data_IF_926848169526
#
_entry.id   IF_926848169526
#
_cell.length_a   1.000
_cell.length_b   1.000
_cell.length_c   1.000
_cell.angle_alpha   90.00
_cell.angle_beta   90.00
_cell.angle_gamma   90.00
#
_symmetry.space_group_name_H-M   'P 1'
#
loop_
_entity.id
_entity.type
_entity.pdbx_description
1 polymer ?
#
# COMPACT_ATOMS: atom_id res chain seq x y z
N UNK A 1 -13.76 6.94 3.72
CA UNK A 1 -12.94 6.37 5.01
C UNK A 1 -13.57 7.26 6.06
N UNK A 2 -14.68 6.28 6.94
CA UNK A 2 -14.84 6.58 8.24
C UNK A 2 -13.93 7.25 8.98
N UNK A 3 -13.43 8.63 9.73
CA UNK A 3 -12.87 9.33 10.26
C UNK A 3 -13.43 8.08 11.50
N UNK A 4 -12.18 7.40 11.99
CA UNK A 4 -11.82 6.62 13.44
C UNK A 4 -11.61 7.65 14.38
N UNK A 5 -12.90 8.74 14.84
CA UNK A 5 -13.17 9.42 16.32
C UNK A 5 -13.72 9.13 17.31
N UNK A 6 -14.07 7.78 17.03
CA UNK A 6 -15.35 7.22 17.82
C UNK A 6 -14.56 5.75 18.58
N UNK A 7 -13.54 5.98 19.63
CA UNK A 7 -13.22 5.14 19.52
C UNK A 7 -11.58 4.92 20.72
N UNK A 8 -10.39 6.54 20.41
CA UNK A 8 -10.14 6.20 21.39
C UNK A 8 -10.22 7.37 22.80
N UNK A 9 -10.69 6.22 23.68
CA UNK A 9 -11.01 6.76 25.17
C UNK A 9 -10.17 7.96 25.80
N UNK A 10 -11.39 8.84 26.58
CA UNK A 10 -10.77 10.37 26.88
C UNK A 10 -9.52 10.51 27.56
N UNK A 11 -8.58 9.72 27.91
CA UNK A 11 -7.28 9.19 28.63
C UNK A 11 -6.46 9.73 27.53
N UNK A 12 -5.70 10.84 27.29
CA UNK A 12 -4.55 11.14 26.72
C UNK A 12 -3.63 10.23 26.14
N UNK A 13 -3.62 8.97 26.48
CA UNK A 13 -2.68 8.17 26.42
C UNK A 13 -2.78 7.16 25.06
N UNK A 14 -2.78 6.69 23.79
CA UNK A 14 -2.62 6.04 22.58
C UNK A 14 -2.61 4.31 23.24
N UNK A 15 -3.80 3.44 23.57
CA UNK A 15 -3.38 2.22 24.15
C UNK A 15 -2.92 1.23 23.07
N UNK A 16 -1.48 0.98 22.99
CA UNK A 16 -1.08 -0.21 22.47
C UNK A 16 -1.76 -1.25 22.26
N UNK A 17 -2.18 -2.13 23.22
CA UNK A 17 -3.49 -3.23 22.46
C UNK A 17 -4.38 -2.87 21.86
N UNK A 18 -5.09 -1.61 21.61
CA UNK A 18 -6.13 -0.88 20.91
C UNK A 18 -5.87 -0.59 19.62
N UNK A 19 -4.46 -0.11 19.51
CA UNK A 19 -3.49 0.04 18.11
C UNK A 19 -2.99 -1.56 17.35
N UNK A 20 -2.97 -1.99 18.14
CA UNK A 20 -2.44 -3.34 17.74
C UNK A 20 -3.35 -4.19 16.99
N UNK A 21 -4.95 -4.56 18.21
CA UNK A 21 -6.02 -5.11 17.56
C UNK A 21 -6.33 -4.03 15.72
N UNK A 22 -6.76 -2.93 16.10
CA UNK A 22 -7.45 -1.92 14.79
C UNK A 22 -6.01 -2.29 13.72
N UNK A 23 -4.92 -2.16 13.72
CA UNK A 23 -4.36 -1.97 12.42
C UNK A 23 -3.41 -3.60 12.33
N UNK A 24 -3.25 -4.23 13.06
CA UNK A 24 -2.56 -5.78 12.61
C UNK A 24 -3.44 -6.02 11.39
N UNK A 25 -4.70 -6.50 10.98
CA UNK A 25 -5.16 -6.68 9.59
C UNK A 25 -4.70 -6.46 8.79
N UNK A 26 -4.55 -4.56 8.80
CA UNK A 26 -4.59 -3.87 7.39
C UNK A 26 -2.69 -3.74 7.65
N UNK A 27 -2.22 -3.42 8.48
CA UNK A 27 -0.80 -3.69 8.15
C UNK A 27 -0.69 -5.09 7.52
N UNK A 28 -1.02 -6.14 8.01
CA UNK A 28 -0.30 -7.83 7.68
C UNK A 28 -1.09 -7.94 5.92
N UNK A 29 -2.14 -6.89 5.32
CA UNK A 29 -2.59 -7.05 4.32
C UNK A 29 -1.89 -6.23 3.57
N UNK A 30 -1.21 -4.66 4.09
CA UNK A 30 -0.32 -4.32 3.58
C UNK A 30 0.62 -4.99 3.29
N UNK A 31 1.31 -5.20 4.09
CA UNK A 31 2.86 -5.65 3.96
C UNK A 31 2.80 -7.52 3.07
N UNK A 32 1.74 -8.34 3.39
CA UNK A 32 1.28 -9.06 1.83
C UNK A 32 1.54 -8.43 0.49
N UNK A 33 0.98 -7.36 0.54
CA UNK A 33 0.79 -7.15 -0.84
C UNK A 33 2.29 -6.09 -1.45
N UNK A 34 3.48 -5.96 -0.30
CA UNK A 34 4.19 -5.29 -0.67
C UNK A 34 5.65 -6.44 -0.70
N UNK A 35 5.57 -7.60 0.41
CA UNK A 35 6.74 -8.50 0.47
C UNK A 35 6.47 -9.92 0.37
N UNK A 36 4.66 -10.24 -0.58
CA UNK A 36 4.87 -11.69 -0.05
C UNK A 36 3.60 -12.17 1.38
N UNK A 37 2.63 -13.41 1.01
CA UNK A 37 2.46 -13.41 2.29
C UNK A 37 3.57 -14.03 3.21
N UNK A 38 4.27 -15.17 3.15
CA UNK A 38 5.35 -15.95 3.50
C UNK A 38 6.33 -15.09 4.62
N UNK A 39 6.71 -13.63 3.82
CA UNK A 39 7.52 -12.50 4.76
C UNK A 39 6.44 -11.79 5.37
N UNK A 40 5.38 -11.42 5.48
CA UNK A 40 4.65 -10.32 5.87
C UNK A 40 4.01 -10.30 7.80
N UNK A 41 4.03 -11.43 7.82
CA UNK A 41 4.27 -12.26 9.67
C UNK A 41 5.20 -11.56 10.50
N UNK A 42 6.27 -12.12 9.86
CA UNK A 42 7.62 -11.73 10.18
C UNK A 42 7.63 -10.48 10.28
N UNK A 43 7.40 -9.45 9.32
CA UNK A 43 7.93 -8.56 9.36
C UNK A 43 6.53 -6.97 10.06
N UNK A 44 5.50 -8.15 10.04
CA UNK A 44 4.35 -7.23 10.83
C UNK A 44 4.81 -7.31 12.10
N UNK A 45 5.12 -8.66 12.82
CA UNK A 45 5.87 -8.03 14.35
C UNK A 45 6.91 -7.09 14.51
N UNK A 46 7.68 -7.13 13.45
CA UNK A 46 8.85 -5.96 13.67
C UNK A 46 8.18 -5.21 13.84
N UNK A 47 7.64 -4.76 12.94
CA UNK A 47 6.62 -3.26 13.07
C UNK A 47 6.01 -2.96 14.04
N UNK A 48 5.46 -4.09 14.69
CA UNK A 48 4.71 -3.42 15.81
C UNK A 48 5.36 -3.29 17.08
N UNK A 49 6.59 -4.08 17.31
CA UNK A 49 7.54 -3.87 18.26
C UNK A 49 7.93 -2.84 18.03
N UNK A 50 7.86 -2.03 16.85
CA UNK A 50 8.68 -0.58 16.61
C UNK A 50 7.81 0.39 17.28
N UNK A 51 6.27 -0.44 16.54
CA UNK A 51 5.44 1.35 17.33
C UNK A 51 5.34 0.68 18.56
N UNK A 52 5.46 -0.48 19.39
CA UNK A 52 5.43 -0.40 20.83
C UNK A 52 5.97 0.56 21.65
N UNK A 53 7.71 0.66 21.04
CA UNK A 53 8.93 1.31 21.12
C UNK A 53 9.12 2.51 21.06
N UNK A 54 8.34 2.89 20.42
CA UNK A 54 7.72 4.42 19.64
C UNK A 54 6.90 4.54 20.29
N UNK A 55 5.90 4.52 20.72
CA UNK A 55 4.34 4.64 21.30
C UNK A 55 4.56 6.16 22.28
N UNK A 56 5.25 6.03 23.06
CA UNK A 56 5.42 7.13 24.23
C UNK A 56 5.95 7.91 24.00
N UNK A 57 7.04 8.20 22.51
CA UNK A 57 7.68 9.68 21.84
C UNK A 57 6.74 10.24 20.97
N UNK A 58 5.45 9.81 20.23
CA UNK A 58 3.98 9.98 19.50
C UNK A 58 4.25 11.33 19.90
N UNK A 59 4.53 12.58 19.18
CA UNK A 59 3.92 13.98 19.30
C UNK A 59 2.59 13.82 18.68
N UNK A 60 1.81 13.47 17.91
CA UNK A 60 0.75 14.09 17.48
C UNK A 60 0.72 14.57 16.60
N UNK A 61 1.87 14.56 15.67
CA UNK A 61 2.49 15.86 14.76
C UNK A 61 1.60 14.95 13.49
N UNK A 62 1.24 13.98 13.46
CA UNK A 62 0.48 13.29 12.33
C UNK A 62 -0.49 12.44 13.04
N UNK A 63 -1.46 11.95 11.58
CA UNK A 63 -2.27 10.88 12.27
C UNK A 63 -1.30 9.56 12.40
N UNK A 64 -1.87 8.61 13.46
CA UNK A 64 -1.61 7.85 14.03
C UNK A 64 -1.16 6.22 12.77
N UNK A 65 -2.56 6.62 11.93
CA UNK A 65 -2.79 5.49 10.70
C UNK A 65 -0.81 6.08 9.94
N UNK A 66 -0.83 7.19 9.88
CA UNK A 66 0.29 7.64 9.36
C UNK A 66 1.66 7.18 9.70
N UNK A 67 1.91 7.20 10.72
CA UNK A 67 2.62 6.96 11.43
C UNK A 67 3.10 5.50 11.28
N UNK A 68 2.23 4.69 11.41
CA UNK A 68 2.62 3.22 11.39
C UNK A 68 2.97 2.88 9.99
N UNK A 69 1.59 3.17 8.80
CA UNK A 69 2.05 3.13 7.59
C UNK A 69 3.59 3.20 7.56
N UNK A 70 3.91 4.08 8.03
CA UNK A 70 5.49 4.76 7.82
C UNK A 70 6.49 3.73 8.06
N UNK A 71 6.24 3.16 9.26
CA UNK A 71 6.84 1.83 9.47
C UNK A 71 6.86 0.99 8.71
N UNK A 72 5.67 0.55 8.47
CA UNK A 72 5.69 -0.63 7.97
C UNK A 72 6.30 -0.09 6.22
N UNK A 73 5.86 0.43 5.73
CA UNK A 73 6.44 0.98 4.27
C UNK A 73 8.39 0.84 4.86
N UNK A 74 8.78 1.12 5.59
CA UNK A 74 10.03 1.21 5.45
C UNK A 74 10.38 -0.13 5.60
N UNK A 75 10.00 -0.57 7.06
CA UNK A 75 10.03 -1.74 6.94
C UNK A 75 10.06 -3.04 5.56
N UNK A 76 8.94 -3.17 4.65
CA UNK A 76 9.03 -3.87 3.27
C UNK A 76 9.91 -3.12 2.30
N UNK A 77 10.39 -1.53 2.19
CA UNK A 77 11.46 -1.61 1.66
C UNK A 77 12.47 -1.80 2.01
N UNK A 78 13.05 -1.97 3.00
CA UNK A 78 14.05 -2.67 3.70
C UNK A 78 14.44 -4.13 3.71
N UNK A 79 13.41 -4.66 3.26
CA UNK A 79 13.04 -6.30 3.68
C UNK A 79 13.47 -6.35 1.74
N UNK A 80 13.06 -5.51 0.88
CA UNK A 80 12.91 -5.77 -0.50
C UNK A 80 14.34 -5.30 -0.92
N UNK A 81 15.40 -4.86 -0.16
CA UNK A 81 16.50 -3.97 -0.30
C UNK A 81 17.80 -5.66 0.03
N UNK A 82 17.50 -6.07 0.82
CA UNK A 82 18.20 -7.30 1.23
C UNK A 82 18.49 -7.96 -0.24
N UNK A 83 19.89 -8.40 -0.03
CA UNK A 83 20.56 -9.22 -1.00
C UNK A 83 19.87 -10.76 -1.47
N UNK A 84 19.81 -11.08 -0.55
CA UNK A 84 19.01 -12.40 -0.67
C UNK A 84 17.77 -12.23 -1.48
N UNK A 85 16.86 -11.71 -1.51
CA UNK A 85 15.97 -11.46 -2.23
C UNK A 85 16.37 -10.83 -3.76
N UNK A 86 17.15 -9.93 -4.00
CA UNK A 86 17.91 -9.77 -5.32
C UNK A 86 18.04 -10.40 -6.35
N UNK A 87 18.21 -11.64 -5.89
CA UNK A 87 18.25 -12.74 -6.69
C UNK A 87 16.80 -13.47 -7.50
N UNK A 88 16.03 -13.12 -6.81
CA UNK A 88 13.85 -13.23 -7.29
C UNK A 88 13.62 -12.19 -8.20
N UNK A 89 14.30 -10.88 -8.24
CA UNK A 89 13.98 -10.00 -9.09
C UNK A 89 14.95 -9.35 -10.32
N UNK A 90 15.07 -10.13 -11.08
CA UNK A 90 16.00 -9.29 -12.51
C UNK A 90 15.58 -8.56 -13.58
N UNK A 91 15.35 -7.80 -12.41
CA UNK A 91 15.66 -6.11 -13.42
C UNK A 91 15.89 -5.27 -12.63
N UNK A 92 17.11 -4.72 -12.81
CA UNK A 92 18.07 -3.51 -11.85
C UNK A 92 17.17 -2.28 -12.17
N UNK A 93 17.01 -1.50 -11.59
CA UNK A 93 16.16 -0.39 -11.24
C UNK A 93 16.57 0.20 -9.76
N UNK A 94 17.23 0.94 -9.88
CA UNK A 94 18.16 1.97 -8.65
C UNK A 94 16.67 2.29 -7.68
N UNK A 95 16.72 2.19 -6.85
CA UNK A 95 15.44 2.38 -5.89
C UNK A 95 16.08 3.50 -4.50
N UNK A 96 16.08 4.99 -4.52
CA UNK A 96 16.63 5.88 -3.85
C UNK A 96 15.35 6.51 -3.20
N UNK A 97 14.42 6.13 -2.50
CA UNK A 97 14.19 7.06 -1.61
C UNK A 97 14.76 7.81 -0.48
N UNK A 98 14.83 9.11 -0.84
CA UNK A 98 15.87 9.77 -0.08
C UNK A 98 15.51 10.13 1.28
N UNK A 99 16.33 9.86 2.68
CA UNK A 99 15.69 10.10 3.90
C UNK A 99 15.97 11.68 3.88
N UNK A 100 14.91 12.40 3.10
CA UNK A 100 14.79 13.95 3.60
C UNK A 100 13.76 13.91 4.41
N UNK A 101 14.35 15.00 5.03
CA UNK A 101 13.43 15.86 6.04
C UNK A 101 13.08 16.93 5.32
N UNK A 102 11.82 17.21 4.61
CA UNK A 102 11.12 18.36 4.29
C UNK A 102 9.88 18.39 4.87
N UNK A 103 9.38 19.25 5.10
CA UNK A 103 8.41 20.07 5.35
C UNK A 103 7.38 20.58 4.52
N UNK A 104 6.18 19.93 4.38
CA UNK A 104 5.48 20.61 3.11
C UNK A 104 4.23 20.71 3.71
N UNK A 105 3.48 21.66 3.28
CA UNK A 105 2.35 21.70 3.28
C UNK A 105 1.40 21.73 2.33
N UNK A 106 0.05 21.20 2.42
CA UNK A 106 -0.63 20.12 1.68
C UNK A 106 -2.10 21.26 1.21
N UNK A 107 -2.43 21.26 0.58
CA UNK A 107 -3.66 21.95 0.26
C UNK A 107 -4.58 20.74 -0.66
N UNK A 108 -5.89 20.47 -0.21
CA UNK A 108 -6.81 19.26 -0.21
C UNK A 108 -7.45 19.36 -1.74
N UNK A 109 -7.71 17.80 -2.54
CA UNK A 109 -8.40 17.50 -3.32
C UNK A 109 -8.98 16.28 -3.39
N UNK A 110 -10.15 16.09 -3.64
CA UNK A 110 -11.30 15.30 -3.49
C UNK A 110 -11.10 13.95 -4.79
N UNK A 111 -11.45 12.94 -3.33
CA UNK A 111 -12.39 11.78 -4.06
C UNK A 111 -12.18 10.83 -5.39
N UNK A 112 -12.39 9.56 -5.30
CA UNK A 112 -13.61 8.71 -5.29
C UNK A 112 -13.47 6.68 -4.73
N UNK A 113 -14.51 6.75 -4.23
CA UNK A 113 -15.03 5.46 -3.76
C UNK A 113 -16.08 4.81 -4.23
N UNK A 114 -16.09 3.30 -4.64
CA UNK A 114 -17.41 2.91 -5.33
C UNK A 114 -17.28 1.17 -4.26
N UNK A 115 -18.56 0.94 -3.48
CA UNK A 115 -18.24 -0.24 -2.89
C UNK A 115 -19.73 -0.45 -3.51
N UNK A 116 -19.87 -2.06 -4.61
CA UNK A 116 -20.84 -3.11 -4.10
C UNK A 116 -20.19 -4.77 -4.06
N UNK A 117 -21.11 -5.46 -3.67
CA UNK A 117 -20.82 -6.84 -3.39
C UNK A 117 -21.73 -7.70 -4.25
N UNK A 118 -20.97 -9.07 -4.27
CA UNK A 118 -21.54 -9.95 -5.37
C UNK A 118 -21.41 -11.18 -4.90
N UNK A 119 -21.70 -12.13 -6.07
CA UNK A 119 -22.37 -13.49 -5.13
C UNK A 119 -21.18 -14.56 -5.42
N UNK A 120 -21.50 -15.94 -5.42
CA UNK A 120 -20.61 -17.09 -5.13
C UNK A 120 -19.70 -17.31 -6.45
N UNK A 121 -20.36 -17.33 -7.13
CA UNK A 121 -19.95 -17.59 -8.96
C UNK A 121 -18.30 -16.43 -9.23
N UNK A 122 -18.81 -15.34 -8.68
CA UNK A 122 -17.79 -13.95 -8.79
C UNK A 122 -16.77 -13.90 -7.96
N UNK A 123 -16.65 -14.55 -7.18
CA UNK A 123 -15.76 -15.29 -5.83
C UNK A 123 -14.21 -16.47 -6.55
N UNK A 124 -14.97 -17.04 -7.43
CA UNK A 124 -13.39 -18.05 -7.86
C UNK A 124 -12.75 -17.02 -9.31
N UNK A 125 -13.85 -16.20 -10.17
CA UNK A 125 -13.29 -15.35 -11.18
C UNK A 125 -12.76 -14.38 -10.21
N UNK A 126 -12.74 -13.97 -9.07
CA UNK A 126 -12.57 -12.94 -8.28
C UNK A 126 -10.89 -12.93 -7.79
N UNK A 127 -10.42 -14.93 -8.05
CA UNK A 127 -9.74 -15.41 -7.14
C UNK A 127 -8.84 -15.21 -8.29
N UNK A 128 -8.77 -15.65 -9.48
CA UNK A 128 -7.52 -16.14 -10.29
C UNK A 128 -6.99 -14.72 -10.84
N UNK A 129 -8.37 -13.51 -10.64
CA UNK A 129 -8.13 -12.06 -11.00
C UNK A 129 -7.19 -11.38 -10.15
N UNK A 130 -7.38 -11.59 -8.79
CA UNK A 130 -6.79 -11.28 -7.66
C UNK A 130 -5.49 -11.43 -7.86
N UNK A 131 -5.12 -12.99 -8.29
CA UNK A 131 -3.85 -13.58 -8.18
C UNK A 131 -2.91 -12.81 -9.36
N UNK A 132 -3.71 -12.75 -10.92
CA UNK A 132 -2.71 -12.14 -11.68
C UNK A 132 -2.31 -10.73 -11.22
N UNK A 133 -3.43 -10.12 -10.81
CA UNK A 133 -2.94 -8.64 -10.46
C UNK A 133 -2.07 -8.37 -9.43
N UNK A 134 -1.78 -9.51 -8.26
CA UNK A 134 -0.71 -9.68 -7.62
C UNK A 134 0.44 -9.90 -8.16
N UNK A 135 0.66 -10.65 -8.81
CA UNK A 135 1.67 -11.23 -9.48
C UNK A 135 2.35 -9.87 -10.33
N UNK A 136 1.90 -9.30 -11.32
CA UNK A 136 2.52 -7.70 -11.45
C UNK A 136 2.60 -6.65 -10.59
N UNK A 137 1.82 -6.82 -9.35
CA UNK A 137 1.71 -5.90 -8.52
C UNK A 137 2.97 -6.26 -7.81
N UNK A 138 3.79 -7.21 -7.82
CA UNK A 138 5.09 -7.46 -7.44
C UNK A 138 6.31 -7.76 -8.37
N UNK A 139 5.81 -7.35 -9.75
CA UNK A 139 6.51 -6.91 -10.86
C UNK A 139 7.22 -5.24 -10.41
N UNK A 140 5.98 -4.38 -10.21
CA UNK A 140 6.39 -2.93 -9.74
C UNK A 140 8.22 -2.64 -9.05
N UNK A 141 8.49 -1.65 -9.19
CA UNK A 141 9.58 -1.07 -8.27
C UNK A 141 8.70 -0.35 -7.07
N UNK A 142 9.67 -1.40 -5.78
CA UNK A 142 8.82 -0.69 -4.85
C UNK A 142 9.05 0.32 -4.47
N UNK A 143 8.87 1.61 -5.12
CA UNK A 143 8.39 2.96 -5.13
C UNK A 143 7.45 3.56 -5.69
N UNK A 144 7.07 2.26 -6.66
CA UNK A 144 5.99 2.53 -7.33
C UNK A 144 4.41 1.16 -6.86
N UNK A 145 5.48 0.25 -6.43
CA UNK A 145 4.50 -0.72 -5.83
C UNK A 145 3.46 -0.46 -4.41
N UNK A 146 4.55 0.83 -3.43
CA UNK A 146 4.43 1.06 -1.92
C UNK A 146 3.02 2.21 -2.59
N UNK A 147 3.33 3.02 -3.95
CA UNK A 147 1.99 4.07 -3.70
C UNK A 147 1.19 3.56 -4.09
N UNK A 148 1.33 2.23 -5.31
CA UNK A 148 -0.38 1.99 -6.05
C UNK A 148 -0.90 1.26 -4.68
N UNK A 149 -0.15 0.58 -3.95
CA UNK A 149 -1.13 -0.49 -2.87
C UNK A 149 -1.70 0.32 -1.99
N UNK A 150 -0.96 1.47 -1.14
CA UNK A 150 -1.55 2.44 -0.65
C UNK A 150 -2.40 3.30 -1.20
N UNK A 151 -2.10 3.45 -2.71
CA UNK A 151 -3.46 4.16 -3.21
C UNK A 151 -5.05 3.41 -2.88
N UNK A 152 -4.65 2.37 -3.73
CA UNK A 152 -5.66 1.20 -4.40
C UNK A 152 -6.09 0.12 -3.30
N UNK A 153 -5.68 -0.27 -1.89
CA UNK A 153 -5.54 -1.34 -1.24
C UNK A 153 -6.12 -0.79 -0.29
N UNK A 154 -5.75 0.51 0.71
CA UNK A 154 -5.47 0.96 1.67
C UNK A 154 -6.48 2.44 1.91
N UNK A 155 -6.62 2.82 0.42
CA UNK A 155 -7.83 4.26 0.02
C UNK A 155 -7.16 5.13 0.62
N UNK A 156 -5.76 5.42 0.34
CA UNK A 156 -4.80 6.52 1.14
C UNK A 156 -4.84 7.78 0.02
N UNK A 157 -5.64 8.85 0.13
CA UNK A 157 -4.93 10.02 -0.34
C UNK A 157 -3.90 10.52 -0.75
N UNK A 158 -3.21 10.81 -2.02
CA UNK A 158 -2.25 11.61 -2.50
C UNK A 158 -1.31 12.31 -1.18
N UNK A 159 -2.00 13.15 -0.09
CA UNK A 159 -1.38 13.74 0.50
C UNK A 159 -1.18 12.75 1.85
N UNK A 160 -2.27 11.59 1.88
CA UNK A 160 -1.13 11.02 2.99
C UNK A 160 -0.55 10.10 2.82
N UNK A 161 -0.01 9.51 1.52
CA UNK A 161 0.77 8.99 0.92
C UNK A 161 2.16 9.63 0.89
N UNK A 162 1.78 10.92 0.71
CA UNK A 162 3.05 11.68 0.29
C UNK A 162 4.15 12.21 2.02
N UNK A 163 2.69 12.10 2.88
CA UNK A 163 2.97 12.09 4.48
C UNK A 163 3.95 10.32 4.83
N UNK A 164 2.89 9.61 4.41
CA UNK A 164 3.74 8.01 4.82
C UNK A 164 5.00 8.01 4.45
N UNK A 165 5.31 8.11 2.30
CA UNK A 165 6.68 8.18 2.50
C UNK A 165 7.76 9.10 2.13
N UNK A 166 7.09 10.32 3.24
CA UNK A 166 7.85 11.74 3.48
C UNK A 166 8.54 12.43 2.08
N UNK A 167 7.53 12.42 0.69
CA UNK A 167 8.10 12.55 -0.58
C UNK A 167 7.24 13.66 -0.68
N UNK A 168 7.15 14.34 -1.44
CA UNK A 168 6.01 15.57 -2.45
C UNK A 168 4.76 14.92 -3.23
N UNK A 169 3.67 15.53 -2.95
CA UNK A 169 2.24 14.98 -3.30
C UNK A 169 2.91 15.03 -4.85
N UNK A 170 3.30 15.66 -5.82
CA UNK A 170 3.73 15.14 -7.17
C UNK A 170 4.67 14.29 -7.39
N UNK A 171 5.25 13.73 -6.51
CA UNK A 171 6.16 12.92 -6.60
C UNK A 171 5.37 11.39 -6.67
N UNK A 172 4.06 11.65 -5.78
CA UNK A 172 3.19 10.57 -5.17
C UNK A 172 2.32 10.25 -6.76
N UNK A 173 2.32 11.33 -7.13
CA UNK A 173 0.99 11.26 -8.40
C UNK A 173 2.03 11.00 -9.43
N UNK A 174 3.21 11.22 -9.68
CA UNK A 174 3.86 10.34 -11.12
C UNK A 174 3.95 9.17 -11.03
N UNK A 175 4.55 8.89 -9.25
CA UNK A 175 4.70 6.91 -8.58
C UNK A 175 3.68 6.52 -9.15
N UNK A 176 2.28 7.05 -9.09
CA UNK A 176 1.29 6.46 -9.24
C UNK A 176 0.55 6.20 -10.58
N UNK A 177 0.94 7.25 -11.44
CA UNK A 177 0.48 7.43 -12.42
C UNK A 177 1.63 6.10 -13.45
N UNK A 178 2.74 6.30 -13.27
CA UNK A 178 3.73 5.18 -13.85
C UNK A 178 3.49 3.36 -13.83
N UNK A 179 3.27 3.31 -11.82
CA UNK A 179 2.77 2.67 -11.34
C UNK A 179 1.58 1.96 -12.44
N UNK A 180 0.17 2.68 -12.03
CA UNK A 180 -0.72 2.08 -13.07
C UNK A 180 -0.44 2.27 -14.48
N UNK A 181 0.00 2.72 -15.10
CA UNK A 181 0.24 2.86 -16.85
C UNK A 181 1.23 1.20 -17.14
N UNK A 182 2.38 1.03 -16.35
CA UNK A 182 3.04 -0.59 -16.14
C UNK A 182 1.70 -1.74 -15.52
N UNK A 183 1.33 -1.92 -14.79
CA UNK A 183 0.40 -2.55 -14.31
C UNK A 183 -0.85 -2.61 -15.58
N UNK A 184 -1.21 -1.95 -15.91
CA UNK A 184 -2.49 -2.18 -16.99
C UNK A 184 -1.69 -2.17 -18.18
N UNK A 185 -0.80 -2.23 -18.74
CA UNK A 185 0.01 -2.82 -19.49
C UNK A 185 0.16 -3.88 -20.03
N UNK A 186 1.11 -4.48 -18.99
CA UNK A 186 1.20 -5.73 -18.04
C UNK A 186 -0.25 -6.86 -17.93
N UNK A 187 -0.99 -6.19 -17.26
CA UNK A 187 -2.42 -6.64 -17.56
C UNK A 187 -3.01 -6.81 -18.86
N UNK A 188 -3.18 -5.85 -19.51
CA UNK A 188 -3.65 -6.16 -20.83
C UNK A 188 -2.56 -7.06 -21.61
N UNK A 189 -1.70 -7.54 -21.74
CA UNK A 189 -0.44 -8.54 -22.17
C UNK A 189 -0.86 -9.92 -21.84
N UNK A 190 -1.03 -10.16 -20.40
CA UNK A 190 -0.85 -11.15 -19.90
C UNK A 190 -2.06 -12.22 -19.67
N UNK A 191 -3.07 -10.95 -18.79
CA UNK A 191 -4.15 -11.55 -18.29
C UNK A 191 -5.81 -10.84 -18.92
N UNK A 192 -5.52 -11.02 -20.49
CA UNK A 192 -7.13 -10.81 -20.97
C UNK A 192 -7.69 -9.37 -20.51
N UNK A 193 -7.08 -8.61 -19.65
CA UNK A 193 -7.30 -7.62 -19.54
C UNK A 193 -7.68 -6.65 -21.24
N UNK A 194 -9.01 -5.56 -21.08
CA UNK A 194 -8.87 -5.29 -22.79
C UNK A 194 -9.66 -3.48 -22.16
N UNK A 195 -9.64 -2.92 -22.81
CA UNK A 195 -10.63 -1.61 -23.00
C UNK A 195 -11.54 -2.15 -23.83
N UNK A 196 -12.97 -1.54 -22.71
CA UNK A 196 -14.00 -1.62 -23.89
C UNK A 196 -14.12 -0.33 -24.52
N UNK A 197 -15.41 0.07 -25.07
CA UNK A 197 -16.21 0.99 -25.83
C UNK A 197 -16.15 1.98 -25.36
N UNK A 198 -16.01 2.14 -23.31
CA UNK A 198 -16.11 3.14 -22.91
C UNK A 198 -14.84 3.68 -22.07
N UNK A 199 -13.68 3.05 -22.92
CA UNK A 199 -12.07 3.13 -22.12
C UNK A 199 -12.01 2.50 -21.02
N UNK A 200 -12.82 1.78 -20.31
CA UNK A 200 -13.02 1.39 -18.52
C UNK A 200 -11.99 -0.11 -19.20
N UNK A 201 -11.10 -0.22 -17.88
CA UNK A 201 -10.31 -1.45 -18.35
C UNK A 201 -11.46 -2.68 -17.36
N UNK A 202 -11.27 -3.71 -18.32
CA UNK A 202 -12.65 -5.11 -18.31
C UNK A 202 -11.81 -6.05 -18.71
N UNK A 203 -12.13 -7.43 -17.91
CA UNK A 203 -11.32 -8.79 -18.12
C UNK A 203 -12.30 -9.47 -18.59
N UNK A 204 -12.04 -10.62 -19.51
CA UNK A 204 -12.69 -11.20 -20.44
C UNK A 204 -12.75 -12.77 -19.99
N UNK A 205 -12.48 -12.99 -18.57
CA UNK A 205 -12.34 -14.52 -18.00
C UNK A 205 -11.18 -15.31 -18.24
N UNK A 206 -10.08 -15.05 -19.42
CA UNK A 206 -9.28 -15.94 -19.80
C UNK A 206 -7.82 -15.13 -18.99
N UNK A 207 -7.22 -16.33 -18.37
CA UNK A 207 -5.67 -16.12 -18.15
C UNK A 207 -4.78 -16.67 -19.55
N UNK A 208 -4.10 -15.97 -20.26
CA UNK A 208 -3.44 -16.42 -20.74
C UNK A 208 -2.19 -17.12 -21.16
#
# INVERSE_FOLDING_TARGET
>A
MKKIRGGLKESGALDFAELYRVFRPRILRYLSSMIGAAEAEEIAQDVFLRVSRGLGKFKGRSQVSTWIYRIATNAAIDHLRKPSLKRRTRDGVESGIPAGKSRIEVEDADVYADEKASSAETSVINGEMIRCLRNFIDKLPANQRAVVVLSSLEGLKNAEIARVLGIHVQTVKMRLHRGRTRLIKDLEAHCGWFRDSRNHLTWDGKIL
#
